data_IF_698512917123
#
_entry.id   IF_698512917123
#
_cell.length_a   1.000
_cell.length_b   1.000
_cell.length_c   1.000
_cell.angle_alpha   90.00
_cell.angle_beta   90.00
_cell.angle_gamma   90.00
#
_symmetry.space_group_name_H-M   'P 1'
#
loop_
_entity.id
_entity.type
_entity.pdbx_description
1 polymer ?
#
# COMPACT_ATOMS: atom_id res chain seq x y z
N UNK A 1 17.36 -7.74 -1.28
CA UNK A 1 15.70 -7.87 -0.91
C UNK A 1 14.91 -6.88 -1.04
N UNK A 2 13.81 -7.08 -1.64
CA UNK A 2 12.49 -6.29 -2.03
C UNK A 2 12.34 -5.88 -0.98
N UNK A 3 11.50 -4.48 -1.29
CA UNK A 3 10.86 -4.04 0.04
C UNK A 3 9.39 -3.19 -0.29
N UNK A 4 8.41 -3.28 0.34
CA UNK A 4 7.15 -2.57 -0.14
C UNK A 4 6.36 -1.84 0.53
N UNK A 5 5.77 -0.59 0.43
CA UNK A 5 5.00 0.41 2.02
C UNK A 5 4.38 -0.85 3.10
N UNK A 6 3.74 -1.96 2.68
CA UNK A 6 3.46 -2.70 3.74
C UNK A 6 4.73 -3.43 4.57
N UNK A 7 5.58 -3.88 4.68
CA UNK A 7 7.15 -3.83 4.72
C UNK A 7 7.18 -2.87 5.17
N UNK A 8 7.96 -2.02 5.17
CA UNK A 8 8.20 -0.69 5.49
C UNK A 8 7.14 -0.16 6.70
N UNK A 9 6.03 -0.19 7.07
CA UNK A 9 5.05 0.04 7.41
C UNK A 9 5.39 -0.93 8.95
N UNK A 10 5.04 -2.21 8.77
CA UNK A 10 5.39 -3.63 9.37
C UNK A 10 6.65 -3.25 10.29
N UNK A 11 7.64 -3.17 9.50
CA UNK A 11 8.91 -2.79 10.13
C UNK A 11 8.98 -1.60 10.98
N UNK A 12 8.64 -0.39 10.53
CA UNK A 12 8.91 0.53 11.76
C UNK A 12 7.70 0.44 12.99
N UNK A 13 6.19 -0.53 12.36
CA UNK A 13 5.83 -0.49 13.57
C UNK A 13 5.86 -1.49 14.50
N UNK A 14 6.96 -2.44 14.31
CA UNK A 14 7.04 -3.60 14.80
C UNK A 14 8.52 -4.19 14.18
N UNK A 15 9.31 -4.55 14.28
CA UNK A 15 10.81 -5.03 13.28
C UNK A 15 10.51 -6.56 14.13
N UNK A 16 10.15 -7.08 15.19
CA UNK A 16 9.88 -8.17 16.02
C UNK A 16 8.49 -9.10 14.76
N UNK A 17 7.51 -8.39 14.63
CA UNK A 17 6.49 -8.72 13.62
C UNK A 17 7.05 -8.72 12.35
N UNK A 18 8.38 -7.91 11.69
CA UNK A 18 9.00 -7.84 10.33
C UNK A 18 9.71 -9.51 10.12
N UNK A 19 9.99 -9.60 11.02
CA UNK A 19 11.12 -10.73 11.25
C UNK A 19 10.09 -12.16 11.42
N UNK A 20 9.19 -12.44 12.26
CA UNK A 20 8.34 -13.43 12.09
C UNK A 20 7.65 -13.68 10.89
N UNK A 21 6.98 -12.55 10.41
CA UNK A 21 6.33 -12.38 8.88
C UNK A 21 7.28 -12.92 7.79
N UNK A 22 8.42 -12.15 7.38
CA UNK A 22 9.14 -11.95 6.68
C UNK A 22 10.54 -12.87 6.34
N UNK A 23 10.87 -13.33 7.72
CA UNK A 23 12.40 -14.07 7.66
C UNK A 23 12.22 -15.36 8.36
N UNK A 24 10.90 -15.47 9.07
CA UNK A 24 10.65 -16.87 9.34
C UNK A 24 9.54 -17.23 8.91
N UNK A 25 8.99 -16.60 7.86
CA UNK A 25 7.70 -17.26 6.97
C UNK A 25 6.70 -17.89 7.91
N UNK A 26 6.64 -17.22 8.68
CA UNK A 26 5.26 -17.62 9.90
C UNK A 26 4.16 -16.87 9.21
N UNK A 27 3.11 -17.82 8.56
CA UNK A 27 1.72 -17.42 8.20
C UNK A 27 1.01 -17.08 9.35
N UNK A 28 -0.31 -16.22 9.59
CA UNK A 28 -1.15 -16.27 10.24
C UNK A 28 -2.55 -16.35 9.82
N UNK A 29 -3.17 -16.98 10.59
CA UNK A 29 -4.57 -17.53 9.75
C UNK A 29 -5.40 -15.97 9.98
N UNK A 30 -5.73 -16.05 9.02
CA UNK A 30 -6.77 -15.18 8.51
C UNK A 30 -8.13 -15.43 8.61
N UNK A 31 -9.01 -14.30 9.14
CA UNK A 31 -10.19 -14.23 10.06
C UNK A 31 -11.28 -14.65 8.46
N UNK A 32 -12.54 -15.44 8.55
CA UNK A 32 -13.14 -15.14 7.10
C UNK A 32 -13.86 -13.65 6.82
N UNK A 33 -14.16 -12.91 7.65
CA UNK A 33 -14.58 -11.80 7.32
C UNK A 33 -13.38 -10.89 6.97
N UNK A 34 -12.25 -10.94 6.86
CA UNK A 34 -10.76 -10.45 6.83
C UNK A 34 -10.81 -10.71 5.48
N UNK A 35 -11.21 -12.34 5.01
CA UNK A 35 -10.52 -12.91 3.77
C UNK A 35 -11.96 -12.80 2.66
N UNK A 36 -13.06 -12.56 3.31
CA UNK A 36 -14.08 -11.61 2.15
C UNK A 36 -14.19 -10.12 1.79
N UNK A 37 -13.65 -9.50 3.18
CA UNK A 37 -13.19 -8.31 2.79
C UNK A 37 -12.24 -7.89 1.41
N UNK A 38 -10.90 -8.40 1.81
CA UNK A 38 -9.87 -8.44 0.85
C UNK A 38 -10.12 -8.93 -0.36
N UNK A 39 -10.93 -10.22 -0.51
CA UNK A 39 -12.03 -10.30 -2.15
C UNK A 39 -12.28 -9.52 -2.69
N UNK A 40 -13.11 -8.87 -1.27
CA UNK A 40 -13.83 -8.03 -2.44
C UNK A 40 -13.20 -6.66 -2.83
N UNK A 41 -12.15 -6.36 -2.08
CA UNK A 41 -11.13 -5.18 -2.37
C UNK A 41 -10.34 -5.94 -3.25
N UNK A 42 -10.20 -7.08 -4.03
CA UNK A 42 -9.02 -7.29 -4.82
C UNK A 42 -10.18 -6.93 -6.58
N UNK A 43 -11.07 -7.58 -6.19
CA UNK A 43 -12.11 -7.94 -7.36
C UNK A 43 -12.72 -6.32 -7.68
N UNK A 44 -12.76 -5.38 -7.06
CA UNK A 44 -13.06 -3.74 -7.40
C UNK A 44 -11.28 -3.45 -7.97
N UNK A 45 -9.80 -3.86 -7.35
CA UNK A 45 -9.15 -3.25 -8.24
C UNK A 45 -8.90 -3.85 -9.91
N UNK A 46 -9.24 -5.12 -9.78
CA UNK A 46 -9.28 -5.89 -10.91
C UNK A 46 -10.53 -5.41 -12.33
N UNK A 47 -11.57 -4.84 -11.70
CA UNK A 47 -12.93 -4.63 -12.50
C UNK A 47 -11.99 -3.10 -12.86
N UNK A 48 -11.87 -1.96 -11.66
CA UNK A 48 -10.79 -0.78 -12.02
C UNK A 48 -9.98 -0.75 -13.32
N UNK A 49 -8.75 -2.41 -13.37
CA UNK A 49 -7.61 -1.99 -14.14
C UNK A 49 -8.58 -2.82 -15.27
N UNK A 50 -9.73 -3.62 -15.46
CA UNK A 50 -9.75 -4.24 -17.19
C UNK A 50 -11.04 -2.53 -17.80
N UNK A 51 -11.69 -2.00 -16.42
CA UNK A 51 -12.03 -0.76 -16.97
C UNK A 51 -11.16 0.02 -17.44
N UNK A 52 -9.72 0.49 -17.35
CA UNK A 52 -8.59 1.14 -18.08
C UNK A 52 -7.96 0.75 -18.97
N UNK A 53 -8.22 -0.88 -19.65
CA UNK A 53 -7.69 -1.06 -20.69
C UNK A 53 -8.72 -1.64 -21.32
N UNK A 54 -10.17 -0.76 -21.29
CA UNK A 54 -11.15 -1.11 -22.36
C UNK A 54 -12.25 -2.10 -22.56
N UNK A 55 -11.67 -2.81 -21.26
CA UNK A 55 -12.57 -4.14 -21.97
C UNK A 55 -13.79 -4.12 -21.07
N UNK A 56 -14.76 -5.13 -21.39
CA UNK A 56 -16.47 -5.32 -21.25
C UNK A 56 -16.40 -5.26 -19.50
N UNK A 57 -16.95 -4.61 -18.97
CA UNK A 57 -17.49 -5.05 -17.18
C UNK A 57 -18.72 -5.06 -17.14
N UNK A 58 -19.58 -4.36 -17.93
CA UNK A 58 -20.65 -4.67 -17.30
C UNK A 58 -20.98 -6.30 -17.38
N UNK A 59 -20.89 -7.05 -17.70
CA UNK A 59 -20.70 -8.81 -16.90
C UNK A 59 -21.09 -8.92 -15.85
N UNK A 60 -20.03 -8.85 -15.42
CA UNK A 60 -18.96 -8.78 -13.53
C UNK A 60 -19.26 -7.94 -12.66
N UNK A 61 -19.74 -6.23 -13.06
CA UNK A 61 -20.83 -5.34 -12.20
C UNK A 61 -22.10 -6.12 -12.07
N UNK A 62 -22.81 -6.81 -13.12
CA UNK A 62 -24.40 -6.84 -12.85
C UNK A 62 -24.37 -8.04 -11.68
N UNK A 63 -22.96 -8.85 -11.81
CA UNK A 63 -23.27 -10.30 -11.45
C UNK A 63 -22.95 -10.22 -10.08
N UNK A 64 -22.56 -9.43 -8.98
CA UNK A 64 -22.40 -8.54 -7.88
C UNK A 64 -23.03 -7.40 -7.24
N UNK A 65 -23.65 -7.39 -6.80
CA UNK A 65 -24.54 -6.44 -5.98
C UNK A 65 -23.53 -5.30 -5.36
N UNK A 66 -22.85 -6.04 -4.54
CA UNK A 66 -21.80 -5.25 -3.81
C UNK A 66 -20.90 -3.90 -4.93
N UNK A 67 -20.40 -4.95 -5.96
CA UNK A 67 -19.60 -3.94 -6.75
C UNK A 67 -20.37 -3.32 -7.94
N UNK A 68 -21.42 -3.65 -8.09
CA UNK A 68 -22.29 -2.59 -9.07
C UNK A 68 -22.88 -1.14 -8.29
N UNK A 69 -23.06 -1.62 -6.67
CA UNK A 69 -23.44 -0.42 -5.83
C UNK A 69 -21.97 0.19 -5.74
N UNK A 70 -20.77 -0.29 -5.48
CA UNK A 70 -19.47 0.54 -5.66
C UNK A 70 -19.15 1.32 -6.90
N UNK A 71 -19.20 0.77 -7.85
CA UNK A 71 -18.90 1.33 -9.75
C UNK A 71 -20.11 2.40 -9.66
N UNK A 72 -21.69 2.17 -9.22
CA UNK A 72 -22.45 3.52 -9.63
C UNK A 72 -22.32 4.59 -9.07
N UNK A 73 -21.69 4.22 -7.71
CA UNK A 73 -21.58 5.39 -6.57
C UNK A 73 -19.98 6.32 -7.23
N UNK A 74 -19.40 5.86 -7.58
CA UNK A 74 -17.99 6.13 -7.93
C UNK A 74 -18.08 6.84 -9.58
N UNK A 75 -18.79 6.41 -9.90
CA UNK A 75 -19.44 6.72 -11.29
C UNK A 75 -19.88 8.30 -11.41
N UNK A 76 -20.71 8.32 -10.25
CA UNK A 76 -21.52 9.53 -10.37
C UNK A 76 -20.60 10.92 -9.26
N UNK A 77 -19.40 10.32 -9.02
CA UNK A 77 -18.97 10.95 -8.02
C UNK A 77 -17.31 11.59 -8.33
N UNK A 78 -16.60 10.74 -9.21
CA UNK A 78 -15.71 10.47 -10.10
C UNK A 78 -15.44 10.75 -11.05
N UNK A 79 -16.58 11.70 -12.24
CA UNK A 79 -16.88 11.49 -13.38
C UNK A 79 -15.48 11.92 -13.92
N UNK A 80 -14.65 13.11 -14.09
CA UNK A 80 -13.35 13.82 -14.21
C UNK A 80 -12.78 12.46 -14.61
N UNK A 81 -12.26 11.45 -13.80
CA UNK A 81 -11.32 9.91 -13.47
C UNK A 81 -11.92 9.30 -15.17
N UNK A 82 -13.02 9.19 -14.54
CA UNK A 82 -13.43 8.19 -15.63
C UNK A 82 -13.97 8.70 -17.16
N UNK A 83 -13.78 10.16 -17.25
CA UNK A 83 -13.76 10.30 -18.66
C UNK A 83 -12.86 9.96 -19.41
N UNK A 84 -12.80 9.61 -20.86
CA UNK A 84 -11.36 9.18 -21.09
C UNK A 84 -10.40 10.65 -21.50
N UNK A 85 -8.78 9.99 -21.45
CA UNK A 85 -7.99 10.96 -21.29
C UNK A 85 -8.02 12.26 -22.13
N UNK A 86 -7.66 13.44 -22.06
CA UNK A 86 -7.39 14.44 -23.48
C UNK A 86 -6.51 13.94 -24.15
N UNK A 87 -6.22 14.63 -25.15
CA UNK A 87 -4.97 14.56 -26.16
C UNK A 87 -3.38 15.09 -25.39
N UNK A 88 -2.47 13.90 -25.02
CA UNK A 88 -1.36 14.15 -24.57
C UNK A 88 -1.55 13.81 -23.00
N UNK A 89 -2.57 13.75 -22.61
CA UNK A 89 -2.53 12.86 -21.06
C UNK A 89 -1.68 11.26 -21.46
N UNK A 90 -0.78 10.93 -20.80
CA UNK A 90 -0.43 9.46 -20.21
C UNK A 90 -1.45 8.86 -18.76
N UNK A 91 -1.64 7.63 -19.33
CA UNK A 91 -2.59 7.14 -18.38
C UNK A 91 -2.17 5.64 -18.07
N UNK A 92 -1.97 4.91 -17.28
CA UNK A 92 -1.52 3.37 -17.18
C UNK A 92 -2.03 2.95 -15.48
N UNK A 93 -2.95 2.02 -15.68
CA UNK A 93 -3.28 1.18 -14.36
C UNK A 93 -2.05 0.23 -14.11
N UNK A 94 -1.87 -0.31 -12.45
CA UNK A 94 -1.07 -1.12 -11.94
C UNK A 94 0.02 -0.94 -12.74
N UNK A 95 0.81 0.98 -12.38
CA UNK A 95 2.14 1.34 -12.97
C UNK A 95 2.95 0.95 -12.01
N UNK A 96 3.84 -0.11 -12.39
CA UNK A 96 4.44 -0.70 -11.39
C UNK A 96 5.86 0.17 -11.27
N UNK A 97 6.90 0.69 -10.20
CA UNK A 97 8.12 1.39 -10.41
C UNK A 97 9.36 0.86 -9.18
N UNK A 98 9.96 0.63 -9.75
CA UNK A 98 10.87 0.37 -8.60
C UNK A 98 12.05 1.09 -8.23
N UNK A 99 12.73 1.15 -7.68
CA UNK A 99 13.92 2.39 -6.78
C UNK A 99 14.70 1.92 -5.92
N UNK A 100 16.50 1.47 -6.52
CA UNK A 100 17.26 0.97 -5.70
C UNK A 100 17.98 2.24 -4.95
N UNK A 101 17.29 1.67 -3.54
CA UNK A 101 18.05 2.41 -2.04
C UNK A 101 19.15 1.44 -1.75
N UNK A 102 20.85 1.93 -1.28
CA UNK A 102 21.85 0.71 -1.14
C UNK A 102 21.32 -0.21 -1.66
N UNK A 103 21.07 -1.21 -0.58
CA UNK A 103 21.15 -2.65 -0.85
C UNK A 103 19.50 -3.32 -1.10
N UNK A 104 18.47 -2.25 -0.84
CA UNK A 104 17.19 -2.60 -1.27
C UNK A 104 16.33 -2.49 -2.62
N UNK A 105 15.81 -2.81 -2.85
CA UNK A 105 15.15 -2.47 -4.21
C UNK A 105 13.85 -2.22 -3.25
N UNK A 106 13.09 -1.00 -3.66
CA UNK A 106 12.07 -0.32 -3.45
C UNK A 106 11.04 -1.20 -4.96
N UNK A 107 9.72 -1.10 -4.23
CA UNK A 107 8.84 -1.49 -5.55
C UNK A 107 7.22 -0.86 -4.66
N UNK A 108 7.11 -0.45 -5.70
CA UNK A 108 5.93 0.46 -5.41
C UNK A 108 4.63 0.62 -7.07
N UNK A 109 3.31 0.07 -6.73
CA UNK A 109 2.30 -0.45 -8.00
C UNK A 109 1.34 0.72 -7.59
N UNK A 110 0.96 1.47 -8.45
CA UNK A 110 0.03 2.72 -8.65
C UNK A 110 -1.02 1.98 -8.96
N UNK A 111 -2.41 2.24 -8.63
CA UNK A 111 -3.58 1.22 -8.97
C UNK A 111 -3.82 2.15 -10.24
N UNK A 112 -3.75 3.35 -10.28
CA UNK A 112 -3.76 4.15 -11.57
C UNK A 112 -2.73 5.57 -11.28
N UNK A 113 -1.73 5.81 -12.53
CA UNK A 113 -1.18 6.59 -12.45
C UNK A 113 -1.39 7.35 -13.86
N UNK A 114 -1.81 8.79 -13.64
CA UNK A 114 -2.16 9.65 -14.74
C UNK A 114 -1.16 10.92 -14.64
N UNK A 115 -0.16 10.87 -15.78
CA UNK A 115 0.70 11.94 -16.52
C UNK A 115 0.52 13.03 -17.19
N UNK A 116 0.97 14.11 -16.98
CA UNK A 116 0.94 15.63 -17.92
C UNK A 116 1.72 15.97 -18.13
N UNK A 117 2.25 17.32 -19.23
CA UNK A 117 3.31 17.85 -18.87
C UNK A 117 3.47 18.61 -18.01
N UNK A 118 3.12 18.85 -17.36
CA UNK A 118 3.31 19.90 -15.71
C UNK A 118 3.12 18.86 -14.73
N UNK A 119 2.05 18.30 -14.25
CA UNK A 119 1.40 17.30 -13.38
C UNK A 119 1.33 15.80 -13.48
N UNK A 120 1.42 15.23 -12.03
CA UNK A 120 1.27 14.04 -12.20
C UNK A 120 0.76 13.27 -11.05
N UNK A 121 -0.30 12.24 -11.16
CA UNK A 121 -1.29 11.66 -10.29
C UNK A 121 -1.50 10.46 -9.89
N UNK A 122 -0.92 9.91 -8.38
CA UNK A 122 -1.19 8.66 -8.18
C UNK A 122 -2.43 8.43 -7.51
N UNK A 123 -3.32 7.88 -8.65
CA UNK A 123 -4.75 7.35 -7.78
C UNK A 123 -4.26 5.84 -6.70
N UNK A 124 -5.35 5.56 -5.83
CA UNK A 124 -5.43 4.32 -5.19
C UNK A 124 -6.54 3.92 -4.82
N UNK A 125 -7.28 3.06 -5.23
CA UNK A 125 -8.44 2.64 -4.39
C UNK A 125 -8.56 2.32 -3.32
N UNK A 126 -9.36 2.02 -2.54
CA UNK A 126 -10.21 1.69 -0.81
C UNK A 126 -11.12 1.72 -0.89
N UNK A 127 -11.20 0.31 -0.57
CA UNK A 127 -12.56 -0.62 -1.00
C UNK A 127 -12.82 -0.36 0.87
N UNK A 128 -12.59 0.27 1.88
CA UNK A 128 -13.05 0.81 2.96
C UNK A 128 -13.22 2.06 3.09
N UNK A 129 -13.77 2.56 5.00
CA UNK A 129 -14.46 3.81 4.80
C UNK A 129 -12.71 4.50 5.41
N UNK A 130 -13.20 5.93 4.55
CA UNK A 130 -12.21 7.18 4.88
C UNK A 130 -11.92 7.41 6.38
N UNK A 131 -10.31 6.79 6.58
CA UNK A 131 -9.87 7.40 8.02
C UNK A 131 -10.39 9.18 8.23
N UNK A 132 -10.64 8.80 9.66
CA UNK A 132 -11.04 10.66 10.18
C UNK A 132 -9.88 11.26 10.64
N UNK A 133 -8.48 10.50 10.70
CA UNK A 133 -7.02 11.32 11.06
C UNK A 133 -6.37 11.04 9.56
N UNK A 134 -6.26 11.82 8.71
CA UNK A 134 -5.42 12.78 7.36
C UNK A 134 -4.52 12.23 7.84
N UNK A 135 -3.85 12.93 9.06
CA UNK A 135 -2.43 12.95 9.84
C UNK A 135 -1.77 11.31 9.94
N UNK A 136 -2.28 10.65 10.05
CA UNK A 136 -1.85 9.27 10.18
C UNK A 136 -1.79 8.67 8.26
N UNK A 137 -2.60 8.97 8.11
CA UNK A 137 -2.85 8.82 6.34
C UNK A 137 -1.35 8.93 5.37
N UNK A 138 -1.01 10.45 6.25
CA UNK A 138 -0.06 11.02 5.78
C UNK A 138 1.46 10.43 6.24
N UNK A 139 1.43 10.04 6.83
CA UNK A 139 1.99 9.16 7.48
C UNK A 139 2.44 7.85 7.16
N UNK A 140 1.27 7.30 6.98
CA UNK A 140 1.58 5.69 6.32
C UNK A 140 2.93 5.78 5.19
N UNK A 141 3.70 4.70 5.35
CA UNK A 141 4.42 4.70 3.93
C UNK A 141 3.86 4.21 2.84
N UNK A 142 2.61 3.77 2.13
CA UNK A 142 2.22 3.85 1.26
C UNK A 142 1.93 5.82 0.82
N UNK A 143 1.48 6.65 1.41
CA UNK A 143 1.43 7.71 0.92
C UNK A 143 3.01 8.42 0.67
N UNK A 144 4.14 8.07 1.68
CA UNK A 144 5.23 8.26 1.45
C UNK A 144 6.00 7.89 0.43
N UNK A 145 6.43 6.45 0.25
CA UNK A 145 6.89 6.10 -0.57
C UNK A 145 6.39 6.13 -2.11
N UNK A 146 4.74 5.67 -2.60
CA UNK A 146 4.78 6.05 -3.71
C UNK A 146 5.09 7.61 -4.09
N UNK A 147 4.88 8.32 -3.29
CA UNK A 147 5.35 9.98 -4.00
C UNK A 147 6.94 10.03 -4.06
N UNK A 148 7.89 9.68 -2.85
CA UNK A 148 8.80 9.46 -3.26
C UNK A 148 9.49 8.51 -4.78
N UNK A 149 9.05 7.25 -4.68
CA UNK A 149 9.41 6.57 -5.98
C UNK A 149 9.24 7.23 -6.84
N UNK A 150 8.41 8.01 -7.41
CA UNK A 150 7.76 8.40 -8.43
C UNK A 150 8.86 9.90 -8.71
N UNK A 151 8.99 10.48 -7.61
CA UNK A 151 9.81 11.70 -7.82
C UNK A 151 11.33 11.39 -7.96
N UNK A 152 11.78 10.09 -7.51
CA UNK A 152 13.31 9.84 -7.90
C UNK A 152 13.12 8.97 -9.39
N UNK A 153 12.12 8.24 -9.84
CA UNK A 153 12.34 7.99 -10.73
C UNK A 153 11.61 8.12 -12.28
N UNK A 154 11.29 9.94 -12.22
CA UNK A 154 10.59 10.54 -13.48
C UNK A 154 11.31 12.17 -13.36
N UNK A 155 11.16 12.40 -14.35
CA UNK A 155 11.43 14.23 -14.44
C UNK A 155 10.47 15.05 -13.69
N UNK A 156 9.68 14.70 -12.95
CA UNK A 156 8.29 15.57 -11.93
C UNK A 156 9.32 16.09 -11.13
N UNK A 157 9.04 17.40 -11.06
CA UNK A 157 9.81 17.78 -9.79
C UNK A 157 8.76 17.26 -8.65
N UNK A 158 8.92 17.28 -7.09
CA UNK A 158 8.20 17.16 -6.48
C UNK A 158 6.72 18.12 -5.83
N UNK A 159 7.04 19.02 -6.32
CA UNK A 159 5.99 20.23 -6.43
C UNK A 159 4.21 19.88 -7.45
N UNK A 160 4.89 18.87 -8.48
CA UNK A 160 4.08 18.17 -9.39
C UNK A 160 3.20 16.81 -9.38
N UNK A 161 3.83 16.48 -8.26
CA UNK A 161 3.26 15.09 -7.62
C UNK A 161 2.45 15.11 -6.69
N UNK A 162 1.39 14.78 -6.88
CA UNK A 162 0.24 14.10 -5.90
C UNK A 162 -0.21 12.96 -6.13
N UNK A 163 -0.75 12.24 -4.67
CA UNK A 163 -1.22 11.12 -4.40
C UNK A 163 -2.77 11.30 -3.80
N UNK A 164 -3.87 11.09 -4.57
CA UNK A 164 -5.55 10.65 -4.02
C UNK A 164 -6.14 9.26 -3.69
N UNK A 165 -5.84 8.99 -2.60
CA UNK A 165 -6.88 8.09 -2.04
C UNK A 165 -8.08 8.27 -2.12
N UNK A 166 -8.97 7.30 -3.12
CA UNK A 166 -10.37 7.12 -3.27
C UNK A 166 -11.14 5.82 -1.97
N UNK A 167 -11.91 6.57 -1.42
CA UNK A 167 -12.39 5.72 -0.60
C UNK A 167 -13.73 5.16 -1.06
N UNK A 168 -14.21 3.96 -1.42
CA UNK A 168 -15.39 3.64 -2.35
C UNK A 168 -16.25 3.22 -1.44
N UNK A 169 -16.48 2.39 -0.49
CA UNK A 169 -17.05 2.59 0.69
C UNK A 169 -16.89 3.68 1.89
N UNK A 170 -18.11 3.90 1.44
CA UNK A 170 -18.84 5.20 2.35
C UNK A 170 -20.13 5.19 2.16
N UNK A 171 -20.87 5.79 3.57
CA UNK A 171 -22.25 6.10 3.80
C UNK A 171 -23.30 6.46 2.76
N UNK A 172 -23.02 7.44 2.36
CA UNK A 172 -23.26 8.79 1.28
C UNK A 172 -22.99 8.47 -0.21
N UNK A 173 -21.59 8.65 -0.13
CA UNK A 173 -20.94 8.98 -1.66
C UNK A 173 -19.33 8.66 -1.58
N UNK A 174 -18.61 7.72 -3.00
CA UNK A 174 -17.05 7.89 -2.51
C UNK A 174 -16.33 9.07 -2.05
N UNK A 175 -15.44 9.23 -0.91
CA UNK A 175 -14.68 10.05 -0.86
C UNK A 175 -13.32 10.17 -1.22
N UNK A 176 -12.54 11.33 -1.67
CA UNK A 176 -11.39 11.08 -1.68
C UNK A 176 -10.54 11.91 -0.54
N UNK A 177 -8.93 11.84 -0.83
CA UNK A 177 -8.41 12.82 0.56
C UNK A 177 -6.80 13.07 -0.42
N UNK A 178 -6.63 14.17 -1.05
CA UNK A 178 -5.48 14.41 -1.61
C UNK A 178 -3.83 14.84 -0.86
N UNK A 179 -2.93 14.12 -1.17
CA UNK A 179 -1.83 14.75 -0.49
C UNK A 179 -0.71 15.18 -2.06
N UNK A 180 -0.73 17.01 -1.38
CA UNK A 180 0.27 16.85 -2.42
C UNK A 180 1.87 17.00 -1.57
N UNK A 181 2.74 16.36 -2.96
CA UNK A 181 4.12 16.42 -2.46
C UNK A 181 5.04 17.70 -2.89
N UNK A 182 5.86 17.77 -1.90
CA UNK A 182 7.13 19.24 -1.93
C UNK A 182 8.46 18.30 -1.65
N UNK A 183 9.73 19.37 -1.92
CA UNK A 183 10.95 19.32 -2.30
C UNK A 183 11.46 18.85 -0.48
N UNK A 184 10.68 19.70 0.61
CA UNK A 184 10.84 19.21 1.95
C UNK A 184 10.31 18.20 2.10
N UNK A 185 9.04 17.71 2.00
CA UNK A 185 8.81 16.14 2.20
C UNK A 185 9.51 15.26 1.62
N UNK A 186 9.81 15.71 0.13
CA UNK A 186 10.91 14.63 -0.24
C UNK A 186 12.50 14.40 0.74
N UNK A 187 13.03 15.25 1.37
CA UNK A 187 14.01 15.77 1.58
C UNK A 187 13.95 14.95 3.05
N UNK A 188 12.93 15.43 3.96
CA UNK A 188 11.76 14.49 5.11
C UNK A 188 12.18 12.99 4.61
N UNK A 189 11.34 12.38 3.59
CA UNK A 189 11.24 10.96 3.53
C UNK A 189 12.81 10.33 3.21
N UNK A 190 13.35 11.10 2.58
CA UNK A 190 14.60 10.07 1.95
C UNK A 190 15.03 10.37 3.76
N UNK A 191 15.50 10.93 4.26
CA UNK A 191 16.23 11.16 5.34
C UNK A 191 15.15 9.76 6.67
N UNK A 192 14.46 9.83 6.33
CA UNK A 192 13.12 8.82 7.05
C UNK A 192 13.23 7.61 6.56
N UNK A 193 13.97 7.01 5.03
CA UNK A 193 13.94 5.63 4.88
C UNK A 193 15.16 5.23 4.86
N UNK A 194 16.13 6.13 4.54
CA UNK A 194 18.04 5.91 4.88
C UNK A 194 17.64 5.32 6.30
N UNK A 195 17.53 6.00 7.19
CA UNK A 195 17.44 5.53 8.57
C UNK A 195 17.05 4.16 8.63
N UNK A 196 15.83 4.08 8.38
CA UNK A 196 14.83 2.83 8.55
C UNK A 196 15.87 1.39 7.81
N UNK A 197 15.90 1.82 6.80
CA UNK A 197 16.75 1.05 5.76
C UNK A 197 17.82 0.70 6.87
N UNK A 198 18.85 1.82 7.27
CA UNK A 198 20.01 1.11 7.90
C UNK A 198 20.05 0.51 9.50
N UNK A 199 18.43 0.69 10.04
CA UNK A 199 18.42 -0.03 10.86
C UNK A 199 18.09 -1.23 10.65
N UNK A 200 17.61 -2.10 9.43
CA UNK A 200 16.86 -3.17 8.97
C UNK A 200 18.11 -3.85 8.72
N UNK A 201 19.27 -3.23 7.85
CA UNK A 201 20.42 -3.20 7.55
C UNK A 201 21.28 -3.88 9.36
N UNK A 202 21.04 -3.41 10.08
CA UNK A 202 21.59 -3.68 11.46
C UNK A 202 20.94 -5.02 12.10
N UNK A 203 19.71 -4.94 12.10
CA UNK A 203 19.07 -5.88 12.42
C UNK A 203 19.16 -7.15 11.61
N UNK A 204 18.96 -7.55 10.42
CA UNK A 204 19.53 -8.22 9.53
C UNK A 204 21.07 -8.57 9.88
N UNK A 205 22.15 -8.41 10.38
CA UNK A 205 23.40 -8.36 10.19
C UNK A 205 23.65 -9.00 11.77
N UNK A 206 22.56 -8.40 12.86
CA UNK A 206 22.71 -9.41 13.83
C UNK A 206 21.66 -10.47 13.75
N UNK A 207 21.03 -11.03 13.08
CA UNK A 207 20.33 -12.05 12.82
C UNK A 207 20.72 -13.34 12.12
N UNK A 208 21.66 -13.01 11.63
CA UNK A 208 22.59 -14.14 11.03
C UNK A 208 23.37 -14.67 11.86
N UNK A 209 23.68 -14.15 13.02
CA UNK A 209 23.89 -14.57 14.63
C UNK A 209 23.12 -14.74 15.17
N UNK A 210 22.16 -15.07 15.20
CA UNK A 210 21.38 -15.82 16.07
C UNK A 210 20.57 -14.38 16.97
N UNK A 211 20.81 -13.35 16.58
CA UNK A 211 20.07 -12.08 16.80
C UNK A 211 18.35 -12.06 16.55
N UNK A 212 17.95 -12.06 17.84
CA UNK A 212 16.87 -11.90 17.14
C UNK A 212 16.06 -10.61 17.18
N UNK A 213 15.10 -9.90 16.34
CA UNK A 213 14.77 -8.35 16.00
C UNK A 213 14.48 -8.10 17.31
N UNK A 214 14.19 -6.67 17.34
CA UNK A 214 14.03 -6.04 18.75
C UNK A 214 12.00 -6.04 18.63
N UNK A 215 11.95 -6.45 19.99
CA UNK A 215 10.24 -6.19 20.49
C UNK A 215 10.13 -4.86 20.17
N UNK A 216 8.70 -3.93 20.35
CA UNK A 216 8.48 -2.98 21.00
C UNK A 216 8.40 -2.84 22.27
N UNK A 217 8.47 -1.74 22.75
CA UNK A 217 8.10 -1.18 24.37
C UNK A 217 6.79 -2.46 24.97
N UNK A 218 7.07 -2.77 25.93
CA UNK A 218 6.33 -3.45 27.03
C UNK A 218 4.82 -2.29 27.16
N UNK A 219 3.51 -3.17 27.05
CA UNK A 219 2.57 -1.96 27.13
C UNK A 219 1.88 -1.36 25.32
N UNK A 220 3.54 -1.54 24.39
CA UNK A 220 2.67 -1.00 23.35
C UNK A 220 1.51 -1.73 22.49
N UNK A 221 0.51 -0.51 22.38
CA UNK A 221 -1.04 -0.70 21.83
C UNK A 221 -1.00 -1.87 20.70
N UNK A 222 0.11 -1.62 20.11
CA UNK A 222 0.22 -2.84 18.70
C UNK A 222 0.64 -4.06 19.06
N UNK A 223 0.72 -4.58 20.21
CA UNK A 223 0.71 -5.61 20.74
C UNK A 223 -0.60 -6.50 21.08
N UNK A 224 -1.71 -5.71 21.46
CA UNK A 224 -2.97 -5.89 21.40
C UNK A 224 -3.64 -7.07 20.32
N UNK A 225 -3.09 -6.62 19.43
CA UNK A 225 -3.74 -7.11 17.73
C UNK A 225 -2.74 -7.78 17.21
N UNK A 226 -1.63 -7.83 18.25
CA UNK A 226 -0.45 -8.62 17.33
C UNK A 226 -0.47 -10.69 17.62
N UNK A 227 -1.12 -11.05 16.02
CA UNK A 227 -0.77 -12.60 16.48
C UNK A 227 0.03 -13.46 17.24
N UNK A 228 1.67 -12.76 17.10
CA UNK A 228 3.05 -12.97 17.57
C UNK A 228 2.86 -12.55 19.07
N UNK A 229 2.35 -12.20 20.04
CA UNK A 229 2.39 -12.27 21.28
C UNK A 229 2.34 -13.12 22.18
N UNK A 230 2.27 -14.51 21.42
CA UNK A 230 3.02 -15.14 22.61
C UNK A 230 4.28 -15.69 22.04
N UNK A 231 4.78 -15.58 21.30
CA UNK A 231 6.01 -15.35 20.43
C UNK A 231 6.89 -14.98 20.87
N UNK A 232 6.61 -13.43 21.30
CA UNK A 232 7.09 -12.50 22.60
C UNK A 232 7.04 -12.24 23.97
N UNK A 233 6.20 -13.62 24.13
CA UNK A 233 6.24 -13.86 25.71
C UNK A 233 5.81 -13.37 26.21
N UNK A 234 4.80 -12.50 25.57
CA UNK A 234 3.73 -11.33 26.32
C UNK A 234 2.32 -11.98 26.84
N UNK A 235 1.52 -10.68 27.47
CA UNK A 235 0.01 -11.78 27.48
C UNK A 235 -0.57 -10.43 27.11
N UNK A 236 -1.56 -10.95 26.12
CA UNK A 236 -2.74 -10.20 25.84
C UNK A 236 -3.31 -9.52 26.51
N UNK A 237 -3.58 -8.28 26.99
CA UNK A 237 -4.58 -7.90 28.04
C UNK A 237 -5.94 -7.52 27.87
N UNK A 238 -6.53 -8.07 26.47
CA UNK A 238 -7.49 -7.96 25.74
C UNK A 238 -7.58 -9.80 24.96
N UNK A 239 -9.13 -9.87 25.72
CA UNK A 239 -9.59 -10.80 25.33
C UNK A 239 -10.06 -10.58 23.77
N UNK A 240 -9.56 -11.49 22.80
CA UNK A 240 -10.10 -11.30 21.76
C UNK A 240 -11.59 -11.03 20.97
N UNK A 241 -12.72 -10.63 21.49
CA UNK A 241 -13.49 -9.73 20.61
C UNK A 241 -13.70 -8.09 20.85
N UNK A 242 -12.71 -7.42 19.34
CA UNK A 242 -13.21 -6.97 18.59
C UNK A 242 -12.28 -6.61 17.48
N UNK A 243 -13.21 -6.42 16.17
CA UNK A 243 -12.09 -6.30 15.12
C UNK A 243 -11.58 -4.80 15.29
N UNK A 244 -10.42 -5.01 15.00
CA UNK A 244 -9.24 -3.91 14.93
C UNK A 244 -9.31 -3.73 13.26
N UNK A 245 -9.61 -2.34 12.76
CA UNK A 245 -8.96 -1.97 11.49
C UNK A 245 -7.45 -2.05 11.69
N UNK A 246 -7.37 -3.58 11.51
CA UNK A 246 -5.27 -3.70 11.07
C UNK A 246 -5.93 -2.83 9.86
N UNK A 247 -4.48 -1.48 9.57
CA UNK A 247 -4.48 -0.63 9.06
C UNK A 247 -5.07 -1.57 7.69
N UNK A 248 -5.92 -0.68 6.71
CA UNK A 248 -6.03 -2.24 6.04
C UNK A 248 -5.46 -1.89 4.61
N UNK A 249 -5.15 -0.76 4.34
CA UNK A 249 -3.96 -0.25 3.42
C UNK A 249 -2.58 -1.46 4.13
N UNK A 250 -2.57 -1.91 4.76
CA UNK A 250 -1.42 -2.94 5.09
C UNK A 250 -1.44 -4.23 4.20
N UNK A 251 -2.61 -4.43 4.29
CA UNK A 251 -3.18 -5.66 4.13
C UNK A 251 -3.87 -5.86 2.85
N UNK A 252 -4.30 -5.24 2.24
CA UNK A 252 -5.03 -5.06 0.58
C UNK A 252 -3.67 -4.99 -0.19
N UNK A 253 -2.50 -4.60 0.40
CA UNK A 253 -1.36 -5.09 -0.29
C UNK A 253 -0.31 -5.95 -0.29
N UNK A 254 -0.42 -6.71 0.67
CA UNK A 254 0.32 -7.86 1.10
C UNK A 254 -0.33 -8.87 1.37
N UNK A 255 -1.28 -8.88 0.27
CA UNK A 255 -2.77 -10.13 -0.55
C UNK A 255 -2.20 -10.06 -1.83
N UNK A 256 -2.02 -8.83 -2.33
CA UNK A 256 -1.47 -8.52 -4.10
C UNK A 256 -0.45 -9.20 -3.61
N UNK A 257 -0.11 -10.91 -3.88
CA UNK A 257 1.18 -11.03 -4.42
C UNK A 257 2.30 -10.63 -4.95
N UNK A 258 2.86 -9.57 -4.84
CA UNK A 258 4.20 -9.44 -5.59
C UNK A 258 4.17 -11.12 -5.93
N UNK A 259 4.34 -10.98 -6.94
CA UNK A 259 4.49 -12.53 -7.70
C UNK A 259 5.68 -12.97 -6.90
N UNK A 260 6.38 -14.39 -6.65
CA UNK A 260 7.59 -14.18 -6.32
C UNK A 260 8.65 -14.44 -7.54
N UNK A 261 8.86 -13.01 -7.78
CA UNK A 261 9.79 -12.46 -9.22
C UNK A 261 11.11 -13.07 -8.82
N UNK A 262 11.58 -13.90 -8.35
CA UNK A 262 12.63 -14.53 -7.78
C UNK A 262 13.07 -15.86 -9.43
N UNK A 263 12.04 -15.27 -10.05
CA UNK A 263 12.11 -15.63 -11.61
C UNK A 263 12.11 -15.03 -12.94
N UNK A 264 12.05 -13.68 -12.77
CA UNK A 264 12.28 -12.62 -13.81
C UNK A 264 13.51 -12.49 -14.32
N UNK A 265 14.01 -13.38 -15.11
CA UNK A 265 15.36 -13.10 -15.77
C UNK A 265 15.00 -11.77 -16.34
N UNK A 266 16.13 -10.96 -15.90
CA UNK A 266 16.71 -9.61 -16.58
C UNK A 266 16.91 -9.92 -18.56
N UNK A 267 15.96 -9.34 -19.09
CA UNK A 267 16.25 -9.45 -20.45
C UNK A 267 17.14 -8.22 -20.53
N UNK A 268 18.42 -8.43 -20.65
CA UNK A 268 19.28 -7.18 -21.22
C UNK A 268 19.13 -7.36 -22.72
N UNK A 269 18.54 -6.02 -22.90
CA UNK A 269 18.18 -5.75 -24.37
C UNK A 269 20.04 -4.80 -24.28
N UNK A 270 20.95 -5.71 -25.11
CA UNK A 270 22.30 -4.94 -25.21
C UNK A 270 21.92 -3.12 -26.84
#
# INVERSE_FOLDING_TARGET
MRLSQGQLNLLERCPRQFQHTYLDGIASPTSLEQQERLSSGSRFHLLMQQRELGLPIDAIVKENEQLQGWMNAFTEAATEILTPAPDGEFRESEHCRTLQVEKYLLTVIYDLFIARSDTCQILDWKTYPKPQDRRKLAQNWQTLLYQYVLAETSEYLPEQISMTYWFVQSDDKPQNLTFNYSNTQHQQIEKKLKQLLLQLTNWLKRYEIGEQFPQVVEGSKTCNYCQFISRCERRSTKRSDRNFEADLSEQEYSTNTLPLLANIQEVIIL
#
